data_IF_525995844810
#
_entry.id   IF_525995844810
#
_cell.length_a   1.000
_cell.length_b   1.000
_cell.length_c   1.000
_cell.angle_alpha   90.00
_cell.angle_beta   90.00
_cell.angle_gamma   90.00
#
_symmetry.space_group_name_H-M   'P 1'
#
loop_
_entity.id
_entity.type
_entity.pdbx_description
1 polymer ?
#
# COMPACT_ATOMS: atom_id res chain seq x y z
N UNK A 1 16.86 -19.39 5.98
CA UNK A 1 16.83 -18.00 5.66
C UNK A 1 18.53 -17.85 5.86
N UNK A 2 18.78 -16.73 4.42
CA UNK A 2 20.77 -17.00 5.28
C UNK A 2 20.10 -15.35 5.04
N UNK A 3 20.69 -14.52 6.40
CA UNK A 3 20.53 -13.75 7.05
C UNK A 3 21.32 -12.38 6.08
N UNK A 4 22.56 -12.86 5.44
CA UNK A 4 23.34 -11.42 4.48
C UNK A 4 22.14 -11.70 3.39
N UNK A 5 21.43 -12.46 2.10
CA UNK A 5 21.29 -12.08 1.81
C UNK A 5 19.33 -11.52 1.78
N UNK A 6 18.57 -11.57 3.02
CA UNK A 6 18.03 -10.94 3.55
C UNK A 6 18.46 -9.10 3.99
N UNK A 7 19.77 -8.92 4.69
CA UNK A 7 20.20 -8.28 4.34
C UNK A 7 20.44 -7.32 2.90
N UNK A 8 21.07 -7.77 1.75
CA UNK A 8 20.81 -7.23 0.77
C UNK A 8 19.98 -6.79 0.37
N UNK A 9 18.81 -7.71 0.14
CA UNK A 9 17.34 -7.25 -0.30
C UNK A 9 16.98 -6.11 0.72
N UNK A 10 17.02 -6.17 1.90
CA UNK A 10 16.86 -4.60 2.55
C UNK A 10 17.06 -3.73 1.65
N UNK A 11 18.44 -3.15 1.57
CA UNK A 11 19.18 -2.17 1.01
C UNK A 11 18.32 -2.18 -0.08
N UNK A 12 17.70 -2.99 -1.15
CA UNK A 12 17.34 -2.77 -2.11
C UNK A 12 15.98 -2.23 -2.15
N UNK A 13 15.09 -3.00 -1.15
CA UNK A 13 13.58 -1.89 -0.35
C UNK A 13 13.75 -0.93 0.10
N UNK A 14 15.00 -0.74 0.98
CA UNK A 14 15.15 0.96 1.17
C UNK A 14 15.46 2.06 0.39
N UNK A 15 16.37 1.54 -0.67
CA UNK A 15 16.25 2.52 -1.86
C UNK A 15 15.09 2.50 -2.68
N UNK A 16 14.25 1.70 -3.06
CA UNK A 16 13.04 1.32 -4.02
C UNK A 16 12.34 2.83 -2.47
N UNK A 17 11.93 2.49 -1.51
CA UNK A 17 10.95 3.11 -1.07
C UNK A 17 11.69 4.66 -0.93
N UNK A 18 12.69 5.37 -0.56
CA UNK A 18 13.73 6.27 -0.90
C UNK A 18 13.26 6.96 -2.08
N UNK A 19 13.25 6.29 -3.06
CA UNK A 19 12.42 7.06 -4.36
C UNK A 19 11.57 7.26 -4.67
N UNK A 20 10.53 6.48 -3.67
CA UNK A 20 9.10 6.39 -3.40
C UNK A 20 8.65 8.11 -2.92
N UNK A 21 9.16 8.58 -1.67
CA UNK A 21 9.54 9.44 -0.65
C UNK A 21 10.17 10.79 -1.80
N UNK A 22 11.13 10.08 -2.70
CA UNK A 22 11.33 11.59 -3.36
C UNK A 22 10.75 12.32 -4.09
N UNK A 23 9.50 11.76 -4.59
CA UNK A 23 8.89 12.08 -5.06
C UNK A 23 7.64 11.90 -5.08
N UNK A 24 7.35 12.22 -3.88
CA UNK A 24 5.82 12.95 -2.98
C UNK A 24 5.78 13.97 -2.51
N UNK A 25 4.72 14.51 -2.26
CA UNK A 25 4.45 15.59 -0.98
C UNK A 25 3.38 14.80 -0.04
N UNK A 26 2.70 15.58 0.72
CA UNK A 26 2.20 14.95 2.35
C UNK A 26 1.45 16.12 2.94
N UNK A 27 0.30 15.10 2.95
CA UNK A 27 -0.56 16.03 3.54
C UNK A 27 -1.32 15.43 4.88
N UNK A 28 -1.64 16.13 6.09
CA UNK A 28 -2.16 15.30 7.23
C UNK A 28 -3.51 15.21 7.10
N UNK A 29 -4.29 14.30 6.81
CA UNK A 29 -5.42 14.69 6.09
C UNK A 29 -6.55 14.10 7.24
N UNK A 30 -7.52 15.37 7.62
CA UNK A 30 -8.69 14.38 8.58
C UNK A 30 -9.82 14.06 7.70
N UNK A 31 -10.44 13.35 8.12
CA UNK A 31 -11.51 12.51 7.66
C UNK A 31 -12.58 13.48 8.55
N UNK A 32 -13.76 14.62 8.05
CA UNK A 32 -14.80 14.25 8.76
C UNK A 32 -16.46 14.38 8.20
N UNK A 33 -15.85 13.05 7.38
CA UNK A 33 -17.23 12.20 7.15
C UNK A 33 -17.51 10.86 8.36
N UNK A 34 -18.85 10.61 8.62
CA UNK A 34 -19.40 9.14 9.56
C UNK A 34 -18.31 8.29 9.47
N UNK A 35 -17.96 7.78 8.41
CA UNK A 35 -17.52 6.70 7.21
C UNK A 35 -15.99 6.83 8.23
N UNK A 36 -15.48 5.72 8.84
CA UNK A 36 -13.99 6.08 9.99
C UNK A 36 -13.10 5.55 8.37
N UNK A 37 -11.15 5.81 8.83
CA UNK A 37 -10.50 5.31 7.82
C UNK A 37 -10.48 3.77 8.51
N UNK A 38 -10.54 2.64 8.04
CA UNK A 38 -10.20 1.36 8.28
C UNK A 38 -8.10 1.46 8.22
N UNK A 39 -7.52 0.87 9.32
CA UNK A 39 -6.09 0.41 9.61
C UNK A 39 -5.92 -0.96 9.03
N UNK A 40 -4.85 -1.55 9.49
CA UNK A 40 -4.25 -2.68 8.82
C UNK A 40 -3.12 -2.81 9.58
N UNK A 41 -2.52 -4.23 9.24
CA UNK A 41 -1.55 -4.95 9.60
C UNK A 41 -0.20 -4.52 8.80
N UNK A 42 -0.53 -4.05 7.85
CA UNK A 42 0.32 -2.85 6.60
C UNK A 42 -0.26 -1.39 6.56
N UNK A 43 0.54 -0.79 7.59
CA UNK A 43 -0.29 0.51 7.34
C UNK A 43 -0.16 1.55 6.66
N UNK A 44 1.31 1.28 5.61
CA UNK A 44 1.77 1.81 4.62
C UNK A 44 1.99 1.77 3.57
N UNK A 45 0.63 1.98 2.66
CA UNK A 45 0.38 1.29 1.08
C UNK A 45 0.68 2.26 0.13
N UNK A 46 1.78 1.99 -0.79
CA UNK A 46 1.67 3.02 -2.37
C UNK A 46 1.47 2.43 -3.49
N UNK A 47 0.72 2.89 -4.33
CA UNK A 47 0.38 2.56 -5.41
C UNK A 47 0.40 3.45 -6.91
N UNK A 48 0.16 2.93 -7.92
CA UNK A 48 -0.10 3.93 -9.08
C UNK A 48 -1.94 4.20 -9.36
N UNK A 49 -2.35 5.56 -8.57
CA UNK A 49 -3.66 5.78 -8.83
C UNK A 49 -4.56 5.90 -10.08
N UNK A 50 -3.81 5.78 -11.61
CA UNK A 50 -4.07 5.74 -12.36
C UNK A 50 -4.80 4.17 -13.06
N UNK A 51 -4.00 3.36 -12.25
CA UNK A 51 -4.62 1.57 -13.02
C UNK A 51 -5.85 1.68 -12.20
N UNK A 52 -6.59 1.01 -12.82
CA UNK A 52 -8.02 0.28 -12.51
C UNK A 52 -7.68 -0.50 -11.47
N UNK A 53 -8.50 -1.13 -10.58
CA UNK A 53 -8.43 -1.72 -9.44
C UNK A 53 -8.06 -3.15 -10.10
N UNK A 54 -8.54 -4.11 -11.11
CA UNK A 54 -8.31 -5.13 -11.87
C UNK A 54 -6.83 -5.50 -12.28
N UNK A 55 -6.41 -4.33 -12.52
CA UNK A 55 -5.15 -4.27 -13.29
C UNK A 55 -3.94 -4.15 -12.33
N UNK A 56 -4.33 -3.43 -11.09
CA UNK A 56 -3.36 -2.79 -10.33
C UNK A 56 -2.40 -3.82 -9.04
N UNK A 57 -0.78 -3.49 -9.54
CA UNK A 57 -0.43 -4.35 -8.83
C UNK A 57 0.19 -3.73 -7.83
N UNK A 58 0.25 -4.00 -6.29
CA UNK A 58 1.18 -3.62 -5.25
C UNK A 58 2.80 -3.06 -5.10
N UNK A 59 2.71 -2.21 -5.14
CA UNK A 59 4.24 -1.67 -4.86
C UNK A 59 4.92 -1.35 -5.93
N UNK A 60 4.26 -1.65 -7.04
CA UNK A 60 4.70 -1.80 -8.29
C UNK A 60 5.17 0.02 -8.66
N UNK A 61 5.94 0.44 -9.45
CA UNK A 61 6.41 2.02 -9.76
C UNK A 61 6.93 1.99 -11.12
N UNK A 62 6.05 2.90 -11.93
CA UNK A 62 6.19 2.82 -13.18
C UNK A 62 7.37 4.10 -13.92
N UNK A 63 8.34 3.83 -14.17
CA UNK A 63 9.10 5.70 -14.44
C UNK A 63 8.11 6.22 -14.67
N UNK A 64 8.39 7.65 -14.09
CA UNK A 64 7.78 8.83 -13.55
C UNK A 64 6.00 8.59 -13.82
N UNK A 65 5.42 7.71 -13.47
CA UNK A 65 4.28 7.32 -13.21
C UNK A 65 3.55 8.06 -11.83
N UNK A 66 2.32 8.17 -11.65
CA UNK A 66 1.92 8.75 -10.06
C UNK A 66 2.00 7.42 -9.30
N UNK A 67 2.58 8.75 -8.34
CA UNK A 67 2.05 7.53 -7.13
C UNK A 67 1.12 8.30 -5.71
N UNK A 68 0.56 7.27 -5.61
CA UNK A 68 -0.08 7.32 -4.24
C UNK A 68 0.11 7.09 -2.85
N UNK A 69 0.57 7.45 -1.95
CA UNK A 69 0.61 6.29 -0.63
C UNK A 69 -0.41 7.19 0.30
N UNK A 70 -0.58 6.09 0.98
CA UNK A 70 -1.64 6.22 2.29
C UNK A 70 -1.24 5.36 3.46
N UNK A 71 -1.44 6.54 4.53
CA UNK A 71 -0.98 6.05 5.86
C UNK A 71 -2.18 6.39 6.58
N UNK A 72 -3.12 5.00 7.40
CA UNK A 72 -4.21 5.76 7.75
C UNK A 72 -3.51 5.06 9.38
N UNK A 73 -3.14 6.78 10.26
CA UNK A 73 -2.88 6.78 11.13
C UNK A 73 -4.03 6.12 12.37
N UNK A 74 -4.89 6.83 12.02
CA UNK A 74 -6.69 6.84 13.07
C UNK A 74 -7.78 6.81 11.83
N UNK A 75 -9.23 6.34 12.29
CA UNK A 75 -10.11 6.51 12.02
C UNK A 75 -10.47 7.82 11.48
N UNK A 76 -9.18 9.22 11.78
CA UNK A 76 -9.97 10.42 11.28
C UNK A 76 -9.03 11.26 11.22
N UNK A 77 -7.67 10.25 10.70
CA UNK A 77 -6.51 10.96 10.26
C UNK A 77 -5.80 10.01 9.33
N UNK A 78 -5.44 10.56 8.08
CA UNK A 78 -4.45 10.05 6.67
C UNK A 78 -3.60 10.44 6.95
N UNK A 79 -2.15 10.03 6.79
CA UNK A 79 -0.99 10.82 6.13
C UNK A 79 -1.35 9.73 4.56
N UNK A 80 -1.68 11.47 3.57
CA UNK A 80 -1.73 10.93 2.09
C UNK A 80 -0.83 11.39 1.59
N UNK A 81 0.07 10.76 0.56
CA UNK A 81 1.32 11.20 -0.38
C UNK A 81 0.69 11.16 -1.66
N UNK A 82 1.28 11.97 -2.19
CA UNK A 82 0.92 12.04 -3.64
C UNK A 82 2.20 12.54 -4.80
N UNK A 83 2.72 12.12 -5.65
CA UNK A 83 3.04 12.46 -6.68
C UNK A 83 2.76 13.77 -7.22
N UNK A 84 1.67 14.42 -7.43
CA UNK A 84 1.02 15.68 -7.95
C UNK A 84 1.31 17.01 -6.66
N UNK A 85 1.38 16.56 -5.95
CA UNK A 85 1.59 18.05 -4.65
C UNK A 85 3.27 17.80 -4.24
N UNK A 86 3.97 17.60 -4.92
CA UNK A 86 5.19 17.08 -4.59
C UNK A 86 5.91 18.89 -4.53
N UNK A 87 5.74 19.57 -5.20
CA UNK A 87 6.56 21.23 -5.48
C UNK A 87 6.01 21.94 -4.56
N UNK A 88 4.59 21.51 -4.26
CA UNK A 88 3.74 22.24 -3.21
C UNK A 88 4.73 21.91 -1.80
N UNK A 89 4.76 20.69 -1.68
CA UNK A 89 5.41 19.99 0.22
C UNK A 89 6.62 20.55 -0.28
N UNK A 90 7.65 20.94 -0.95
CA UNK A 90 8.81 21.39 -0.82
C UNK A 90 8.95 23.23 -0.97
N UNK A 91 8.23 23.73 -1.20
CA UNK A 91 7.86 24.74 -0.57
C UNK A 91 7.06 24.93 0.90
N UNK A 92 6.66 24.33 1.37
CA UNK A 92 5.78 24.62 1.92
C UNK A 92 5.66 23.67 3.15
N UNK A 93 6.29 22.43 3.13
CA UNK A 93 6.24 21.34 3.75
C UNK A 93 4.70 20.50 4.04
N UNK A 94 4.92 20.03 5.05
CA UNK A 94 3.63 19.19 5.08
C UNK A 94 2.21 19.96 5.03
N UNK A 95 1.24 20.58 4.26
CA UNK A 95 0.31 20.02 4.47
C UNK A 95 -0.97 19.75 5.37
N UNK A 96 -1.89 20.62 5.58
CA UNK A 96 -2.91 19.97 6.30
C UNK A 96 -4.42 20.35 5.49
N UNK A 97 -5.36 18.85 5.32
CA UNK A 97 -6.41 19.00 4.85
C UNK A 97 -7.69 18.44 5.41
N UNK A 98 -8.54 18.40 4.57
CA UNK A 98 -10.33 17.90 5.53
C UNK A 98 -10.71 17.23 3.89
N UNK A 99 -11.14 15.92 4.69
CA UNK A 99 -11.77 15.49 3.62
C UNK A 99 -13.95 15.29 3.97
N UNK A 100 -14.35 15.60 3.05
CA UNK A 100 -15.95 15.82 3.53
C UNK A 100 -16.57 14.80 2.68
N UNK A 101 -15.87 14.53 1.49
CA UNK A 101 -16.59 13.24 0.88
C UNK A 101 -16.34 11.95 0.95
N UNK A 102 -17.62 10.97 1.48
CA UNK A 102 -17.74 9.80 1.77
C UNK A 102 -17.16 9.21 0.47
N UNK A 103 -17.68 9.12 -0.72
CA UNK A 103 -16.68 8.64 -1.85
C UNK A 103 -15.00 8.50 -1.52
N UNK A 104 -14.18 9.60 -0.96
CA UNK A 104 -13.15 9.52 -1.30
C UNK A 104 -12.26 8.02 -0.02
N UNK A 105 -13.08 8.54 0.91
CA UNK A 105 -13.10 7.65 2.10
C UNK A 105 -13.64 6.19 2.37
N UNK A 106 -14.25 5.85 0.92
CA UNK A 106 -14.47 4.26 0.37
C UNK A 106 -13.49 4.21 -0.14
N UNK A 107 -12.73 5.00 -1.33
CA UNK A 107 -11.85 4.28 -1.99
C UNK A 107 -10.79 4.12 -1.40
N UNK A 108 -10.29 4.64 -0.02
CA UNK A 108 -9.18 4.85 0.61
C UNK A 108 -9.13 3.28 1.35
N UNK A 109 -10.20 2.87 2.15
CA UNK A 109 -10.73 1.91 2.83
C UNK A 109 -10.60 0.44 1.81
N UNK A 110 -10.95 0.83 0.92
CA UNK A 110 -11.35 -0.18 -0.21
C UNK A 110 -9.56 -0.61 -1.01
N UNK A 111 -8.46 0.61 -0.85
CA UNK A 111 -7.10 -0.14 -0.78
C UNK A 111 -6.78 -0.56 0.23
N UNK A 112 -6.65 -0.01 1.45
CA UNK A 112 -6.59 -0.18 2.81
C UNK A 112 -6.65 -1.74 3.19
N UNK A 113 -8.34 -2.28 2.89
CA UNK A 113 -8.38 -3.36 2.77
C UNK A 113 -7.54 -4.51 1.48
N UNK A 114 -7.58 -4.05 0.68
CA UNK A 114 -6.55 -5.06 -0.37
C UNK A 114 -5.29 -5.14 -0.05
N UNK A 115 -4.73 -4.38 0.43
CA UNK A 115 -2.59 -4.20 1.01
C UNK A 115 -2.95 -4.86 2.36
N UNK A 116 -3.93 -5.01 3.09
CA UNK A 116 -3.57 -5.72 4.54
C UNK A 116 -3.59 -7.08 4.27
N UNK A 117 -2.35 -7.77 4.90
CA UNK A 117 -1.79 -8.85 5.29
C UNK A 117 -2.18 -9.70 5.72
N UNK A 118 -2.93 -9.56 6.90
CA UNK A 118 -4.09 -10.46 7.81
C UNK A 118 -5.29 -9.62 8.66
N UNK A 119 -4.43 -8.81 9.18
CA UNK A 119 -5.57 -8.50 10.01
C UNK A 119 -6.11 -6.70 9.28
N UNK A 120 -7.35 -6.91 9.33
CA UNK A 120 -8.02 -5.27 9.19
C UNK A 120 -8.65 -4.64 10.07
N UNK A 121 -8.50 -3.68 11.11
CA UNK A 121 -9.07 -3.47 12.23
C UNK A 121 -10.31 -2.15 12.14
N UNK A 122 -11.10 -2.28 12.73
CA UNK A 122 -12.19 -1.67 12.11
C UNK A 122 -12.97 -1.01 13.39
N UNK A 123 -13.50 0.41 13.43
CA UNK A 123 -13.50 1.17 14.71
C UNK A 123 -14.98 1.17 15.70
N UNK A 124 -15.67 0.77 14.27
CA UNK A 124 -17.28 0.92 14.49
C UNK A 124 -17.89 -0.38 13.42
N UNK A 125 -18.98 -0.92 13.42
CA UNK A 125 -20.39 -1.46 12.40
C UNK A 125 -20.27 -0.87 11.38
N UNK A 126 -20.32 -1.44 10.24
CA UNK A 126 -20.92 -1.02 8.94
C UNK A 126 -20.15 -1.69 7.86
N UNK A 127 -18.77 -1.80 8.21
CA UNK A 127 -17.74 -1.68 6.59
C UNK A 127 -17.84 -2.97 6.78
N UNK A 128 -18.06 -4.37 7.40
CA UNK A 128 -17.68 -5.77 7.22
C UNK A 128 -18.33 -6.14 5.60
N UNK A 129 -18.86 -5.54 4.87
CA UNK A 129 -19.16 -5.82 3.54
C UNK A 129 -17.82 -5.97 2.50
N UNK A 130 -17.47 -4.50 2.82
CA UNK A 130 -16.27 -4.19 2.01
C UNK A 130 -14.78 -5.19 2.31
N UNK A 131 -15.12 -5.50 3.83
CA UNK A 131 -13.77 -6.12 4.32
C UNK A 131 -13.82 -7.61 3.66
N UNK A 132 -14.51 -8.13 4.02
CA UNK A 132 -15.53 -9.24 3.13
C UNK A 132 -15.19 -9.73 1.73
N UNK A 133 -15.69 -8.32 1.30
CA UNK A 133 -15.27 -8.23 -0.36
C UNK A 133 -13.11 -8.80 -0.74
N UNK A 134 -12.91 -7.92 0.43
CA UNK A 134 -10.88 -8.19 0.26
C UNK A 134 -10.69 -9.23 0.86
N UNK A 135 -11.25 -10.05 1.60
CA UNK A 135 -10.68 -10.79 2.77
C UNK A 135 -9.76 -12.09 2.36
N UNK A 136 -9.46 -12.32 0.66
CA UNK A 136 -8.76 -13.59 0.59
C UNK A 136 -7.72 -12.54 -0.27
N UNK A 137 -7.85 -11.86 -0.17
CA UNK A 137 -6.53 -10.78 -1.27
C UNK A 137 -5.70 -10.31 -0.13
N UNK A 138 -4.36 -10.32 -0.74
CA UNK A 138 -3.21 -9.15 0.03
C UNK A 138 -1.99 -9.14 -1.18
N UNK A 139 -1.05 -8.45 -0.69
CA UNK A 139 0.22 -8.26 -1.70
C UNK A 139 0.60 -9.47 -1.06
N UNK A 140 1.15 -10.45 -2.53
CA UNK A 140 1.99 -11.70 -2.61
C UNK A 140 3.15 -11.38 -3.40
N UNK A 141 4.11 -12.04 -3.43
CA UNK A 141 5.60 -12.43 -4.17
C UNK A 141 5.08 -13.25 -5.29
N UNK A 142 4.66 -13.14 -6.40
CA UNK A 142 5.04 -14.32 -7.62
C UNK A 142 6.26 -14.32 -8.51
N UNK A 143 7.16 -15.98 -8.23
CA UNK A 143 7.95 -16.06 -8.45
C UNK A 143 7.77 -16.96 -9.89
N UNK A 144 8.18 -16.20 -10.85
CA UNK A 144 7.95 -16.88 -12.64
C UNK A 144 9.50 -17.21 -13.16
N UNK A 145 9.81 -18.81 -13.51
CA UNK A 145 11.08 -18.88 -13.96
C UNK A 145 10.67 -19.00 -15.71
N UNK A 146 11.75 -18.22 -15.89
CA UNK A 146 12.01 -17.68 -17.45
C UNK A 146 13.44 -18.24 -18.03
N UNK A 147 13.58 -19.07 -19.08
CA UNK A 147 14.60 -19.79 -19.34
C UNK A 147 14.23 -21.39 -19.41
N UNK A 148 15.16 -21.49 -19.95
CA UNK A 148 15.82 -23.28 -19.90
C UNK A 148 16.95 -23.57 -19.66
N UNK A 149 17.69 -24.46 -18.90
CA UNK A 149 18.92 -24.91 -18.86
C UNK A 149 19.58 -23.98 -18.22
N UNK A 150 21.43 -23.43 -18.01
CA UNK A 150 22.11 -22.82 -17.44
C UNK A 150 21.56 -21.08 -17.23
N UNK A 151 20.79 -21.14 -18.27
CA UNK A 151 19.83 -19.63 -18.60
C UNK A 151 18.84 -19.32 -17.94
N UNK A 152 18.74 -20.17 -16.95
CA UNK A 152 17.21 -20.00 -15.94
C UNK A 152 17.44 -18.28 -14.84
N UNK A 153 16.29 -17.69 -15.38
CA UNK A 153 16.25 -16.32 -14.73
C UNK A 153 15.34 -16.72 -14.06
N UNK A 154 14.95 -15.81 -12.36
CA UNK A 154 14.09 -15.77 -11.65
C UNK A 154 13.65 -14.34 -11.76
N UNK A 155 12.16 -14.28 -11.87
CA UNK A 155 11.37 -13.11 -12.25
C UNK A 155 11.11 -13.09 -10.90
N UNK A 156 10.76 -11.84 -10.24
CA UNK A 156 9.61 -11.41 -9.24
C UNK A 156 8.46 -10.63 -9.54
N UNK A 157 7.70 -10.90 -9.03
CA UNK A 157 6.44 -9.53 -9.20
C UNK A 157 5.43 -9.56 -8.20
N UNK A 158 5.32 -8.30 -7.49
CA UNK A 158 4.31 -8.04 -6.45
C UNK A 158 2.69 -8.15 -7.32
N UNK A 159 2.24 -9.18 -6.66
CA UNK A 159 0.60 -9.44 -7.25
C UNK A 159 -0.42 -9.11 -5.89
N UNK A 160 -1.84 -8.96 -6.08
CA UNK A 160 -2.41 -9.60 -5.04
C UNK A 160 -2.84 -11.05 -4.93
N UNK A 161 -2.49 -11.20 -4.22
CA UNK A 161 -2.48 -13.35 -4.25
C UNK A 161 -3.72 -13.96 -2.91
N UNK A 162 -3.41 -14.78 -2.51
CA UNK A 162 -4.21 -15.39 -1.63
C UNK A 162 -3.55 -14.86 -0.27
N UNK A 163 -4.68 -14.79 0.20
CA UNK A 163 -4.28 -14.26 1.95
C UNK A 163 -3.78 -15.00 2.22
N UNK A 164 -2.20 -15.37 2.80
CA UNK A 164 -1.73 -16.21 3.16
C UNK A 164 -2.07 -16.41 4.90
N UNK A 165 -2.45 -17.19 6.06
CA UNK A 165 -1.63 -17.26 7.37
C UNK A 165 -0.85 -17.59 7.48
N UNK A 166 -0.21 -16.50 7.92
CA UNK A 166 1.43 -16.83 8.65
C UNK A 166 1.44 -18.29 9.38
N UNK A 167 2.29 -18.62 9.39
CA UNK A 167 2.09 -19.67 10.62
C UNK A 167 2.42 -19.25 12.14
N UNK A 168 2.13 -19.74 13.24
CA UNK A 168 2.13 -19.48 14.60
C UNK A 168 3.91 -19.56 14.84
N UNK A 169 4.50 -18.17 15.24
CA UNK A 169 5.44 -19.14 15.63
C UNK A 169 5.91 -19.89 15.99
N UNK A 170 6.32 -21.48 16.14
CA UNK A 170 6.81 -22.39 17.05
C UNK A 170 8.01 -22.06 17.35
N UNK A 171 8.65 -22.31 18.74
CA UNK A 171 9.69 -22.16 19.71
C UNK A 171 10.63 -23.21 18.93
#
# INVERSE_FOLDING_TARGET
>A
MDPHQSIHAMVTVMQATGQVFDQMGFYAVHNKTDVPFLTSDNPVIWFDPSVKDADLRPYVLRPNGPVLLLFPVSPSLIIYGDSSIRDEFVSEGVGIADISEVNFVEIFNRQICRFAYQAVFAQKAGQERLIQEHAELSPTIRFDRIGAGEDESVVFEMVFGKRERKPKWVD
#
